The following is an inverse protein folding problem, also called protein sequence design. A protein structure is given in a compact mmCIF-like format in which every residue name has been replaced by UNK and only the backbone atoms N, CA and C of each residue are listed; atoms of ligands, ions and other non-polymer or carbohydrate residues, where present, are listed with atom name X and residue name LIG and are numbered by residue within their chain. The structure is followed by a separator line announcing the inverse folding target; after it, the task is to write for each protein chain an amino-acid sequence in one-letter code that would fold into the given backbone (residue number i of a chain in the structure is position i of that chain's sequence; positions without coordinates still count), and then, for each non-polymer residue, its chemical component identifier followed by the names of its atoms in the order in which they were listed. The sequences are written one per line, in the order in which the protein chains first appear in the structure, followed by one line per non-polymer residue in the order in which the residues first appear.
data_IF_420223372940
#
_entry.id   IF_420223372940
#
_cell.length_a   1.000
_cell.length_b   1.000
_cell.length_c   1.000
_cell.angle_alpha   90.00
_cell.angle_beta   90.00
_cell.angle_gamma   90.00
#
_symmetry.space_group_name_H-M   'P 1'
#
loop_
_entity.id
_entity.type
_entity.pdbx_description
1 polymer ?
#
# COMPACT_ATOMS: atom_id res chain seq x y z
N UNK A 1 -15.21 -9.44 -1.70
CA UNK A 1 -15.78 -10.38 -2.60
C UNK A 1 -17.03 -9.48 -2.83
N UNK A 2 -17.62 -9.29 -2.42
CA UNK A 2 -19.38 -8.24 -2.80
C UNK A 2 -18.33 -6.96 -4.17
N UNK A 3 -17.63 -5.85 -3.35
CA UNK A 3 -17.13 -5.13 -3.57
C UNK A 3 -16.26 -5.52 -5.32
N UNK A 4 -15.26 -5.83 -5.34
CA UNK A 4 -14.78 -6.43 -6.31
C UNK A 4 -15.18 -7.10 -7.54
N UNK A 5 -16.56 -7.86 -7.33
CA UNK A 5 -17.51 -8.35 -8.55
C UNK A 5 -18.45 -6.72 -8.66
N UNK A 6 -18.52 -6.05 -8.35
CA UNK A 6 -19.25 -5.31 -8.73
C UNK A 6 -18.67 -4.18 -10.02
N UNK A 7 -16.87 -4.15 -9.18
CA UNK A 7 -16.09 -3.25 -10.07
C UNK A 7 -15.40 -4.27 -11.59
N UNK A 8 -16.56 -5.85 -11.17
CA UNK A 8 -15.40 -6.72 -12.55
C UNK A 8 -14.24 -7.21 -12.31
N UNK A 9 -13.17 -6.80 -11.39
CA UNK A 9 -12.02 -6.97 -10.55
C UNK A 9 -11.69 -8.61 -10.40
N UNK A 10 -13.05 -9.52 -10.26
CA UNK A 10 -12.44 -10.72 -10.26
C UNK A 10 -13.84 -11.37 -10.09
N UNK A 11 -13.20 -12.52 -10.98
CA UNK A 11 -14.21 -13.97 -11.20
C UNK A 11 -14.33 -14.93 -10.23
N UNK A 12 -13.47 -14.73 -9.45
CA UNK A 12 -12.84 -16.42 -8.28
C UNK A 12 -12.25 -17.40 -8.95
N UNK A 13 -11.99 -17.33 -9.88
CA UNK A 13 -10.24 -18.11 -10.61
C UNK A 13 -9.16 -18.00 -9.81
N UNK A 14 -8.53 -18.49 -10.10
CA UNK A 14 -7.38 -18.71 -9.44
C UNK A 14 -6.26 -18.20 -10.26
N UNK A 15 -5.36 -17.34 -9.96
CA UNK A 15 -4.50 -16.67 -10.83
C UNK A 15 -3.23 -17.92 -11.04
N UNK A 16 -2.74 -17.70 -12.70
CA UNK A 16 -1.70 -18.42 -12.45
C UNK A 16 -0.36 -18.71 -11.95
N UNK A 17 0.03 -20.00 -11.60
CA UNK A 17 1.28 -20.19 -11.31
C UNK A 17 2.40 -19.27 -10.73
N UNK A 18 2.69 -18.99 -12.02
CA UNK A 18 3.82 -17.80 -12.24
C UNK A 18 3.24 -16.05 -11.74
N UNK A 19 2.56 -15.99 -11.53
CA UNK A 19 1.69 -15.09 -10.74
C UNK A 19 2.84 -14.56 -9.37
N UNK A 20 2.95 -13.17 -8.96
CA UNK A 20 3.18 -13.04 -7.73
C UNK A 20 2.33 -12.77 -6.71
N UNK A 21 3.03 -13.24 -5.64
CA UNK A 21 2.26 -13.74 -4.19
C UNK A 21 1.88 -12.43 -3.52
N UNK A 22 0.83 -12.25 -2.90
CA UNK A 22 0.22 -11.22 -2.38
C UNK A 22 1.04 -10.18 -1.41
N UNK A 23 2.04 -11.08 -0.67
CA UNK A 23 2.83 -10.50 0.30
C UNK A 23 3.81 -10.12 0.01
N UNK A 24 4.76 -10.03 -1.73
CA UNK A 24 5.37 -10.25 -2.24
C UNK A 24 5.17 -8.42 -2.68
N UNK A 25 3.97 -8.42 -3.03
CA UNK A 25 3.50 -7.35 -3.93
C UNK A 25 3.18 -6.28 -2.69
N UNK A 26 2.07 -6.68 -1.85
CA UNK A 26 2.12 -6.00 -0.39
C UNK A 26 3.58 -5.21 -0.16
N UNK A 27 4.19 -6.21 0.41
CA UNK A 27 5.96 -5.23 0.94
C UNK A 27 6.63 -4.61 0.11
N UNK A 28 6.14 -4.79 -1.35
CA UNK A 28 6.59 -3.94 -2.31
C UNK A 28 5.96 -2.56 -2.57
N UNK A 29 4.85 -2.56 -2.34
CA UNK A 29 4.30 -1.38 -2.07
C UNK A 29 4.04 -0.53 -1.29
N UNK A 30 3.66 -1.23 0.03
CA UNK A 30 4.31 -0.74 1.56
C UNK A 30 5.63 -0.03 1.39
N UNK A 31 6.84 -0.63 1.20
CA UNK A 31 8.05 -0.05 0.56
C UNK A 31 7.91 1.04 -0.02
N UNK A 32 7.18 0.72 -1.28
CA UNK A 32 7.33 2.19 -2.25
C UNK A 32 6.34 3.75 -1.29
N UNK A 33 5.28 3.20 -0.75
CA UNK A 33 4.28 4.13 -0.48
C UNK A 33 4.87 5.10 1.02
N UNK A 34 5.49 4.28 1.61
CA UNK A 34 6.36 4.66 3.09
C UNK A 34 6.64 5.35 2.86
N UNK A 35 7.92 5.04 1.83
CA UNK A 35 9.32 6.17 1.45
C UNK A 35 8.48 7.51 0.46
N UNK A 36 7.61 7.28 0.00
CA UNK A 36 6.71 8.65 -0.71
C UNK A 36 5.94 9.17 0.19
N UNK A 37 4.84 8.61 0.42
CA UNK A 37 4.03 9.09 1.57
C UNK A 37 5.18 10.15 2.77
N UNK A 38 6.23 9.76 3.19
CA UNK A 38 7.51 10.32 4.23
C UNK A 38 7.70 11.85 3.27
N UNK A 39 8.30 11.42 1.98
CA UNK A 39 8.69 12.70 1.24
C UNK A 39 7.67 13.30 1.12
N UNK A 40 6.84 12.96 0.80
CA UNK A 40 5.14 14.03 0.43
C UNK A 40 4.71 14.56 1.48
N UNK A 41 4.70 14.25 2.29
CA UNK A 41 4.53 15.08 3.86
C UNK A 41 5.34 15.75 4.24
N UNK A 42 6.69 15.51 3.75
CA UNK A 42 7.95 16.51 3.97
C UNK A 42 7.97 17.52 3.48
N UNK A 43 7.91 17.63 2.16
CA UNK A 43 7.67 18.77 1.48
C UNK A 43 5.99 19.25 1.39
N UNK A 44 5.14 19.06 1.95
CA UNK A 44 3.94 19.74 2.46
C UNK A 44 4.06 19.99 3.76
N UNK A 45 4.61 19.69 4.81
CA UNK A 45 5.39 20.40 6.08
C UNK A 45 6.12 21.81 5.84
N UNK A 46 6.90 21.22 4.72
CA UNK A 46 7.66 23.11 4.14
C UNK A 46 6.86 24.26 3.65
N UNK A 47 5.84 23.70 2.55
CA UNK A 47 4.69 24.39 1.66
C UNK A 47 3.84 24.79 2.97
N UNK A 48 3.20 24.55 4.41
CA UNK A 48 2.29 24.62 5.06
C UNK A 48 3.27 25.52 5.95
N UNK A 49 4.52 25.58 6.47
CA UNK A 49 5.18 25.95 7.78
C UNK A 49 6.19 27.10 7.22
N UNK A 50 6.47 27.24 6.10
CA UNK A 50 7.41 28.18 4.96
C UNK A 50 8.79 27.44 5.84
N UNK A 51 10.20 28.43 5.79
CA UNK A 51 11.12 28.27 5.71
C UNK A 51 11.93 28.36 7.53
N UNK A 52 10.88 28.11 8.43
CA UNK A 52 10.82 28.20 9.95
C UNK A 52 10.80 27.08 10.37
N UNK A 53 11.21 26.10 9.50
CA UNK A 53 10.48 24.38 9.76
C UNK A 53 11.32 23.72 11.20
N UNK A 54 11.30 23.59 12.15
CA UNK A 54 11.77 22.56 13.32
C UNK A 54 12.40 21.66 12.86
N UNK A 55 13.27 20.65 13.32
CA UNK A 55 13.89 19.14 12.80
C UNK A 55 12.66 18.15 13.40
N UNK A 56 12.15 17.90 14.60
CA UNK A 56 11.02 17.66 15.26
C UNK A 56 9.64 17.18 14.42
N UNK A 57 9.54 18.48 13.94
CA UNK A 57 7.91 18.82 13.48
C UNK A 57 7.58 18.42 12.07
N UNK A 58 9.35 18.47 11.18
CA UNK A 58 8.68 18.43 10.30
C UNK A 58 9.32 16.25 9.97
N UNK A 59 10.03 15.69 10.59
CA UNK A 59 9.98 14.54 11.49
C UNK A 59 8.29 13.84 11.49
N UNK A 60 7.35 14.09 12.27
CA UNK A 60 6.41 14.06 12.62
C UNK A 60 5.61 14.24 11.83
N UNK A 61 5.75 14.92 10.44
CA UNK A 61 4.91 15.18 9.30
C UNK A 61 5.13 13.79 8.74
N UNK A 62 6.30 13.84 8.30
CA UNK A 62 7.27 13.06 7.62
C UNK A 62 6.73 11.60 7.88
N UNK A 63 6.69 11.28 9.01
CA UNK A 63 6.48 9.87 9.64
C UNK A 63 4.85 9.72 9.68
N UNK A 64 3.70 10.87 9.86
CA UNK A 64 2.65 10.68 9.16
C UNK A 64 1.97 10.05 8.12
N UNK A 65 2.74 11.11 6.97
CA UNK A 65 2.84 10.73 5.70
C UNK A 65 3.38 9.25 5.24
N UNK A 66 4.41 9.15 5.92
CA UNK A 66 4.96 7.32 5.71
C UNK A 66 3.82 6.37 6.26
N UNK A 67 3.68 6.46 7.08
CA UNK A 67 2.56 5.43 8.02
C UNK A 67 1.06 5.83 7.06
N UNK A 68 0.28 6.91 6.79
CA UNK A 68 -1.24 7.17 6.11
C UNK A 68 -1.12 6.67 4.51
N UNK A 69 -0.06 6.83 4.26
CA UNK A 69 0.42 6.39 2.59
C UNK A 69 0.18 4.83 2.12
N UNK A 70 0.91 4.62 3.06
CA UNK A 70 2.01 3.00 3.15
C UNK A 70 0.25 2.46 3.61
N UNK A 71 -0.44 2.41 5.06
CA UNK A 71 -1.72 1.72 5.27
C UNK A 71 -2.55 1.85 4.37
N UNK A 72 -2.84 2.67 3.86
CA UNK A 72 -4.00 2.94 2.64
C UNK A 72 -3.39 2.07 1.00
N UNK A 73 -2.67 2.59 0.94
CA UNK A 73 -1.89 1.94 -0.71
C UNK A 73 -2.19 -0.13 0.01
N UNK A 74 -1.32 -0.04 0.77
CA UNK A 74 -1.93 -1.60 1.28
C UNK A 74 -3.36 -2.44 1.39
N UNK A 75 -3.84 -1.17 2.01
CA UNK A 75 -5.34 -1.67 1.98
C UNK A 75 -6.16 -1.68 0.36
N UNK A 76 -5.41 -0.77 -0.45
CA UNK A 76 -6.12 -0.38 -2.06
C UNK A 76 -5.62 -1.97 -2.40
N UNK A 77 -4.50 -1.85 -2.30
CA UNK A 77 -3.90 -3.42 -2.68
C UNK A 77 -4.75 -4.71 -2.66
N UNK A 78 -5.06 -4.57 -1.09
CA UNK A 78 -5.54 -5.68 -0.93
C UNK A 78 -7.48 -5.89 -1.15
N UNK A 79 -7.75 -4.56 -1.69
CA UNK A 79 -9.01 -4.46 -1.81
C UNK A 79 -9.61 -5.05 -3.69
N UNK A 80 -8.33 -3.87 -4.36
CA UNK A 80 -8.50 -4.42 -5.75
C UNK A 80 -7.53 -4.93 -6.13
N UNK A 81 -6.33 -5.76 -5.69
CA UNK A 81 -5.53 -7.17 -6.50
C UNK A 81 -6.28 -8.07 -6.24
N UNK A 82 -6.46 -8.83 -7.79
CA UNK A 82 -6.29 -10.19 -7.48
C UNK A 82 -5.94 -11.17 -7.29
N UNK A 83 -4.54 -10.81 -7.04
CA UNK A 83 -3.54 -11.54 -6.18
C UNK A 83 -3.77 -11.82 -4.80
N UNK A 84 -4.52 -10.65 -4.26
CA UNK A 84 -5.11 -10.99 -2.63
C UNK A 84 -6.20 -11.27 -2.23
N UNK A 85 -6.56 -12.31 -3.34
CA UNK A 85 -7.75 -13.21 -2.87
C UNK A 85 -7.64 -14.15 -2.10
N UNK A 86 -8.52 -14.00 -0.93
CA UNK A 86 -8.32 -15.35 0.03
C UNK A 86 -8.13 -16.60 -0.47
N UNK A 87 -8.69 -17.41 -1.86
CA UNK A 87 -8.42 -18.18 -2.45
C UNK A 87 -6.48 -18.33 -2.73
N UNK A 88 -6.50 -17.42 -3.66
CA UNK A 88 -5.08 -17.26 -4.30
C UNK A 88 -4.04 -17.10 -2.90
N UNK A 89 -4.32 -15.78 -2.03
CA UNK A 89 -3.41 -16.02 -0.52
C UNK A 89 -3.10 -17.91 -0.22
N UNK A 90 -4.23 -18.32 -0.14
CA UNK A 90 -4.41 -19.74 0.41
C UNK A 90 -3.78 -20.94 -0.83
N UNK A 91 -3.63 -20.19 -1.50
CA UNK A 91 -2.91 -21.41 -2.63
C UNK A 91 -1.18 -21.09 -2.85
N UNK A 92 -0.86 -19.65 -2.39
CA UNK A 92 0.70 -19.00 -3.13
C UNK A 92 1.27 -18.49 -1.60
N UNK A 93 0.70 -17.94 -1.15
CA UNK A 93 0.96 -17.66 0.30
C UNK A 93 1.80 -18.32 0.92
N UNK A 94 0.90 -19.47 1.48
CA UNK A 94 1.00 -20.37 2.63
C UNK A 94 2.31 -21.25 2.51
N UNK A 95 3.12 -21.00 1.31
CA UNK A 95 4.21 -22.11 1.33
C UNK A 95 5.54 -21.07 1.11
N UNK A 96 5.49 -19.93 1.87
CA UNK A 96 6.41 -19.48 1.82
C UNK A 96 7.15 -18.38 3.12
#
# INVERSE_FOLDING_TARGET
MALRRFFGFSDGELMRADAKPCSRLMRQTAGIFTVGGGLAFWILCRLHYGPRITVPRSLRWATCGAVSVSSTSALLVRLFSPECEPQNIAAYDNNK
#
